data_IF_450078391262
#
_entry.id   IF_450078391262
#
_cell.length_a   1.000
_cell.length_b   1.000
_cell.length_c   1.000
_cell.angle_alpha   90.00
_cell.angle_beta   90.00
_cell.angle_gamma   90.00
#
_symmetry.space_group_name_H-M   'P 1'
#
loop_
_entity.id
_entity.type
_entity.pdbx_description
1 polymer ?
#
# COMPACT_ATOMS: atom_id res chain seq x y z
N UNK A 1 -11.75 -25.26 -5.74
CA UNK A 1 -9.82 -25.11 -5.65
C UNK A 1 -9.29 -24.20 -5.40
N UNK A 2 -9.59 -22.65 -6.48
CA UNK A 2 -9.07 -21.74 -6.45
C UNK A 2 -9.84 -20.71 -5.17
N UNK A 3 -10.50 -21.07 -4.30
CA UNK A 3 -10.84 -20.43 -2.92
C UNK A 3 -9.90 -20.89 -1.86
N UNK A 4 -9.91 -22.33 -2.18
CA UNK A 4 -8.97 -23.63 -1.22
C UNK A 4 -7.78 -22.67 -1.53
N UNK A 5 -6.81 -22.53 -2.39
CA UNK A 5 -5.26 -23.14 -2.47
C UNK A 5 -4.54 -21.51 -3.19
N UNK A 6 -5.31 -20.42 -3.59
CA UNK A 6 -5.00 -18.98 -4.04
C UNK A 6 -4.26 -18.84 -5.37
N UNK A 7 -4.04 -18.25 -5.83
CA UNK A 7 -3.31 -17.64 -7.23
C UNK A 7 -1.89 -18.35 -6.91
N UNK A 8 -1.19 -18.42 -5.68
CA UNK A 8 0.25 -18.75 -5.38
C UNK A 8 0.47 -20.32 -6.04
N UNK A 9 -0.30 -21.09 -6.04
CA UNK A 9 -0.35 -22.31 -6.80
C UNK A 9 0.14 -22.88 -8.37
N UNK A 10 0.80 -23.20 -8.61
CA UNK A 10 1.31 -24.06 -10.19
C UNK A 10 0.23 -24.15 -11.30
N UNK A 11 -0.90 -24.44 -9.98
CA UNK A 11 -2.03 -24.79 -11.61
C UNK A 11 -3.25 -23.93 -10.95
N UNK A 12 -3.24 -22.50 -10.95
CA UNK A 12 -4.07 -21.91 -10.89
C UNK A 12 -3.18 -20.30 -11.36
N UNK A 13 -3.15 -20.09 -12.83
CA UNK A 13 -2.74 -19.09 -13.04
C UNK A 13 -3.94 -17.50 -12.29
N UNK A 14 -3.08 -16.52 -12.37
CA UNK A 14 -3.97 -15.30 -12.23
C UNK A 14 -4.86 -15.04 -12.99
N UNK A 15 -4.37 -15.04 -14.67
CA UNK A 15 -5.31 -14.92 -15.72
C UNK A 15 -6.68 -15.68 -15.61
N UNK A 16 -7.34 -16.48 -14.82
CA UNK A 16 -8.04 -17.69 -14.52
C UNK A 16 -9.72 -16.58 -15.28
N UNK A 17 -10.19 -15.90 -14.54
CA UNK A 17 -11.06 -15.32 -14.78
C UNK A 17 -11.11 -13.88 -14.59
N UNK A 18 -11.79 -13.08 -15.85
CA UNK A 18 -11.91 -11.62 -15.63
C UNK A 18 -12.88 -10.91 -14.77
N UNK A 19 -13.04 -10.05 -14.59
CA UNK A 19 -14.32 -9.24 -13.62
C UNK A 19 -15.35 -9.49 -14.09
N UNK A 20 -15.65 -9.51 -14.88
CA UNK A 20 -17.71 -10.51 -15.49
C UNK A 20 -17.44 -11.60 -15.44
N UNK A 21 -16.32 -12.42 -14.72
CA UNK A 21 -16.92 -13.92 -14.76
C UNK A 21 -16.07 -14.92 -16.02
N UNK A 22 -15.97 -14.17 -17.20
CA UNK A 22 -14.85 -14.71 -18.32
C UNK A 22 -14.11 -15.35 -18.25
N UNK A 23 -13.98 -17.26 -18.27
CA UNK A 23 -12.64 -17.64 -18.08
C UNK A 23 -11.75 -17.23 -18.96
N UNK A 24 -10.32 -16.72 -18.22
CA UNK A 24 -9.36 -16.18 -19.33
C UNK A 24 -8.43 -17.19 -19.32
N UNK A 25 -8.12 -17.67 -20.72
CA UNK A 25 -8.15 -18.90 -20.89
C UNK A 25 -6.45 -19.25 -20.60
N UNK A 26 -5.85 -20.66 -20.44
CA UNK A 26 -5.03 -21.05 -19.97
C UNK A 26 -4.33 -21.51 -21.96
N UNK A 27 -2.98 -21.68 -22.08
CA UNK A 27 -2.93 -22.19 -23.20
C UNK A 27 -3.37 -23.83 -23.32
N UNK A 28 -4.26 -24.25 -22.43
CA UNK A 28 -5.05 -25.56 -22.93
C UNK A 28 -6.42 -24.80 -22.82
N UNK A 29 -7.61 -25.42 -23.43
CA UNK A 29 -8.89 -25.41 -23.35
C UNK A 29 -9.42 -26.15 -22.71
N UNK A 30 -10.38 -25.17 -21.21
CA UNK A 30 -10.88 -25.61 -20.31
C UNK A 30 -12.22 -26.27 -20.46
N UNK A 31 -12.00 -27.61 -20.06
CA UNK A 31 -13.10 -28.59 -20.83
C UNK A 31 -14.64 -28.09 -19.71
N UNK A 32 -15.82 -28.16 -20.19
CA UNK A 32 -17.04 -28.01 -18.96
C UNK A 32 -17.60 -26.47 -18.36
N UNK A 33 -16.62 -25.47 -18.95
CA UNK A 33 -16.22 -24.63 -18.45
C UNK A 33 -17.52 -23.53 -17.72
N UNK A 34 -18.88 -24.05 -18.73
CA UNK A 34 -20.00 -23.61 -18.48
C UNK A 34 -20.77 -24.51 -17.10
N UNK A 35 -20.35 -25.85 -16.41
CA UNK A 35 -20.91 -26.13 -15.99
C UNK A 35 -20.31 -25.92 -14.58
N UNK A 36 -19.29 -25.04 -14.31
CA UNK A 36 -18.50 -24.16 -13.21
C UNK A 36 -18.64 -22.32 -13.37
N UNK A 37 -19.55 -21.80 -13.62
CA UNK A 37 -19.29 -20.23 -13.94
C UNK A 37 -18.83 -19.80 -12.54
N UNK A 38 -18.18 -18.67 -13.05
CA UNK A 38 -17.75 -17.96 -11.58
C UNK A 38 -18.57 -16.96 -10.98
N UNK A 39 -18.96 -17.04 -9.83
CA UNK A 39 -20.58 -16.08 -9.10
C UNK A 39 -19.93 -14.47 -9.53
N UNK A 40 -21.04 -13.75 -10.28
CA UNK A 40 -20.65 -12.32 -9.75
C UNK A 40 -20.66 -12.06 -8.75
N UNK A 41 -20.20 -10.56 -7.96
CA UNK A 41 -20.05 -10.22 -7.03
C UNK A 41 -21.73 -10.03 -6.61
N UNK A 42 -22.54 -9.49 -7.50
CA UNK A 42 -23.97 -9.27 -6.85
C UNK A 42 -24.62 -10.87 -6.68
N UNK A 43 -24.08 -11.46 -7.09
CA UNK A 43 -24.50 -13.52 -6.61
C UNK A 43 -23.88 -13.69 -4.97
N UNK A 44 -22.83 -12.98 -4.55
CA UNK A 44 -22.32 -13.37 -3.45
C UNK A 44 -21.79 -12.23 -2.17
N UNK A 45 -22.41 -11.17 -2.68
CA UNK A 45 -22.19 -9.87 -2.08
C UNK A 45 -23.11 -9.60 -0.45
N UNK A 46 -24.47 -10.54 -0.71
CA UNK A 46 -24.82 -10.54 0.50
C UNK A 46 -24.42 -12.06 1.59
N UNK A 47 -23.25 -12.88 1.18
CA UNK A 47 -23.29 -14.07 2.16
C UNK A 47 -21.42 -13.62 1.74
N UNK A 48 -21.14 -13.83 3.84
CA UNK A 48 -19.56 -13.37 3.91
C UNK A 48 -18.91 -14.58 3.60
N UNK A 49 -19.15 -15.98 3.15
CA UNK A 49 -18.28 -17.21 2.89
C UNK A 49 -18.52 -17.36 1.67
N UNK A 50 -18.95 -17.52 0.91
CA UNK A 50 -18.86 -16.97 -0.78
C UNK A 50 -18.50 -15.69 -1.16
N UNK A 51 -18.77 -14.15 -0.58
CA UNK A 51 -17.63 -13.43 -0.77
C UNK A 51 -16.40 -13.67 -0.03
N UNK A 52 -15.87 -14.39 0.57
CA UNK A 52 -14.72 -14.38 0.93
C UNK A 52 -14.08 -15.61 -0.08
N UNK A 53 -14.71 -16.84 -0.34
CA UNK A 53 -14.40 -17.42 -1.78
C UNK A 53 -14.10 -16.28 -3.35
N UNK A 54 -14.85 -15.90 -3.43
CA UNK A 54 -14.52 -14.80 -4.25
C UNK A 54 -13.53 -14.06 -4.21
N UNK A 55 -13.54 -13.39 -2.86
CA UNK A 55 -12.50 -12.31 -2.58
C UNK A 55 -11.19 -12.85 -2.69
N UNK A 56 -10.76 -14.34 -2.12
CA UNK A 56 -9.48 -14.68 -2.66
C UNK A 56 -9.28 -15.59 -3.79
N UNK A 57 -10.16 -15.41 -5.50
CA UNK A 57 -9.64 -15.18 -6.48
C UNK A 57 -9.87 -14.47 -7.26
N UNK A 58 -9.32 -12.70 -6.71
CA UNK A 58 -9.46 -11.67 -7.38
C UNK A 58 -7.74 -11.52 -6.53
N UNK A 59 -6.82 -10.76 -8.06
CA UNK A 59 -5.90 -10.29 -7.71
C UNK A 59 -5.81 -9.06 -6.42
N UNK A 60 -7.14 -8.20 -6.67
CA UNK A 60 -7.03 -7.56 -5.68
C UNK A 60 -8.38 -7.33 -5.33
N UNK A 61 -8.26 -6.14 -3.85
CA UNK A 61 -9.85 -5.66 -3.57
C UNK A 61 -10.30 -4.40 -4.32
N UNK A 62 -10.93 -4.26 -4.89
CA UNK A 62 -11.55 -3.29 -5.97
C UNK A 62 -12.33 -2.54 -5.01
N UNK A 63 -12.57 -1.12 -5.24
CA UNK A 63 -14.51 -0.26 -4.46
C UNK A 63 -14.68 -1.25 -4.59
N UNK A 64 -16.18 -2.04 -5.45
CA UNK A 64 -16.66 -2.61 -5.18
C UNK A 64 -17.19 -3.65 -4.38
N UNK A 65 -15.99 -4.09 -4.43
CA UNK A 65 -15.49 -5.39 -3.88
C UNK A 65 -15.34 -4.83 -1.98
N UNK A 66 -14.43 -3.96 -1.99
CA UNK A 66 -14.76 -2.90 -0.73
C UNK A 66 -15.96 -2.43 0.25
N UNK A 67 -16.57 -2.02 -0.55
CA UNK A 67 -18.18 -1.58 -0.71
C UNK A 67 -18.88 -3.14 -0.12
N UNK A 68 -19.22 -3.60 -0.76
CA UNK A 68 -19.76 -5.03 -0.38
C UNK A 68 -19.26 -5.42 0.85
N UNK A 69 -18.69 -6.07 1.41
CA UNK A 69 -17.77 -6.51 2.52
C UNK A 69 -17.85 -5.34 4.09
N UNK A 70 -17.87 -3.90 3.15
CA UNK A 70 -18.40 -2.77 4.29
C UNK A 70 -19.77 -2.97 4.15
N UNK A 71 -20.78 -3.66 3.72
CA UNK A 71 -22.17 -3.66 3.94
C UNK A 71 -22.66 -5.18 5.02
N UNK A 72 -21.70 -6.01 4.78
CA UNK A 72 -22.33 -7.10 5.94
C UNK A 72 -21.82 -6.95 7.50
N UNK A 73 -22.44 -7.65 8.25
CA UNK A 73 -22.74 -7.65 9.58
C UNK A 73 -21.01 -7.65 10.12
N UNK A 74 -20.64 -6.62 11.24
CA UNK A 74 -19.30 -6.87 11.01
C UNK A 74 -18.93 -8.62 12.38
N UNK A 75 -19.70 -8.79 13.30
CA UNK A 75 -19.52 -9.91 13.92
C UNK A 75 -19.51 -11.13 12.61
N UNK A 76 -20.27 -11.32 11.61
CA UNK A 76 -19.97 -12.51 10.80
C UNK A 76 -18.95 -12.09 9.75
N UNK A 77 -18.56 -10.87 9.53
CA UNK A 77 -17.57 -10.67 8.78
C UNK A 77 -16.18 -11.39 9.94
N UNK A 78 -16.08 -11.06 10.64
CA UNK A 78 -15.04 -11.41 11.99
C UNK A 78 -15.07 -12.89 12.11
N UNK A 79 -15.91 -13.57 12.19
CA UNK A 79 -16.00 -15.02 12.67
C UNK A 79 -15.61 -15.56 11.02
N UNK A 80 -15.90 -15.28 10.02
CA UNK A 80 -15.94 -16.08 8.76
C UNK A 80 -14.22 -15.88 8.78
N UNK A 81 -13.49 -14.75 8.65
CA UNK A 81 -12.10 -14.15 7.64
C UNK A 81 -11.24 -15.16 9.01
N UNK A 82 -11.83 -14.63 10.21
CA UNK A 82 -10.87 -15.22 11.32
C UNK A 82 -10.96 -17.28 10.98
N UNK A 83 -11.94 -17.97 10.83
CA UNK A 83 -11.94 -19.18 10.89
C UNK A 83 -11.18 -20.11 9.58
N UNK A 84 -11.63 -18.61 8.47
CA UNK A 84 -11.00 -19.14 7.51
C UNK A 84 -9.06 -18.98 7.28
N UNK A 85 -8.55 -17.73 7.87
CA UNK A 85 -7.36 -17.47 8.21
C UNK A 85 -6.58 -18.64 9.03
N UNK A 86 -7.20 -19.05 9.93
CA UNK A 86 -6.65 -20.34 10.66
C UNK A 86 -6.85 -21.55 10.22
N UNK A 87 -7.90 -21.85 9.03
CA UNK A 87 -7.60 -22.77 8.47
C UNK A 87 -6.97 -23.13 6.89
N UNK A 88 -6.66 -22.15 6.90
CA UNK A 88 -6.23 -21.63 5.17
C UNK A 88 -4.98 -22.44 4.95
N UNK A 89 -4.32 -23.51 3.84
CA UNK A 89 -3.32 -23.78 3.75
C UNK A 89 -2.19 -23.45 3.23
N UNK A 90 -2.52 -22.26 2.62
CA UNK A 90 -1.84 -21.14 1.97
C UNK A 90 -1.36 -19.47 2.43
N UNK A 91 -0.64 -18.65 2.26
CA UNK A 91 -0.31 -17.31 2.45
C UNK A 91 -1.48 -16.56 1.84
N UNK A 92 -1.73 -16.74 0.45
CA UNK A 92 -2.41 -15.73 -0.60
C UNK A 92 -3.76 -15.68 0.33
N UNK A 93 -4.28 -17.06 0.96
CA UNK A 93 -5.88 -17.10 1.36
C UNK A 93 -5.69 -16.33 2.83
N UNK A 94 -4.58 -16.19 3.43
CA UNK A 94 -4.43 -15.24 5.01
C UNK A 94 -4.16 -14.15 4.65
N UNK A 95 -3.60 -13.43 3.56
CA UNK A 95 -3.13 -11.93 3.05
C UNK A 95 -4.57 -11.90 2.87
N UNK A 96 -5.73 -12.47 1.79
CA UNK A 96 -6.77 -11.83 1.46
C UNK A 96 -7.62 -11.57 2.68
N UNK A 97 -7.48 -12.61 4.02
CA UNK A 97 -8.37 -12.50 5.08
C UNK A 97 -7.81 -11.09 5.74
N UNK A 98 -6.13 -10.68 5.97
CA UNK A 98 -5.72 -9.31 6.51
C UNK A 98 -6.35 -8.40 5.65
N UNK A 99 -6.29 -8.50 4.26
CA UNK A 99 -6.94 -7.13 3.21
C UNK A 99 -8.33 -7.25 3.98
N UNK A 100 -9.59 -7.98 4.01
CA UNK A 100 -11.25 -8.12 4.46
C UNK A 100 -10.55 -7.08 5.38
N UNK A 101 -10.19 -7.66 6.78
CA UNK A 101 -9.85 -7.34 8.38
C UNK A 101 -9.98 -5.47 8.25
N UNK A 102 -8.61 -5.21 7.16
CA UNK A 102 -7.91 -4.15 6.98
C UNK A 102 -9.43 -2.92 6.37
N UNK A 103 -9.96 -3.14 5.48
CA UNK A 103 -11.22 -2.87 4.93
C UNK A 103 -12.80 -2.52 5.65
N UNK A 104 -13.05 -3.46 6.27
CA UNK A 104 -14.36 -3.56 6.57
C UNK A 104 -14.63 -3.76 7.96
N UNK A 105 -13.42 -3.99 8.97
CA UNK A 105 -13.29 -3.96 10.36
C UNK A 105 -12.54 -2.78 11.29
N UNK A 106 -11.46 -2.68 10.51
CA UNK A 106 -10.56 -1.81 11.04
C UNK A 106 -10.14 -1.64 12.42
N UNK A 107 -10.30 -1.02 13.34
CA UNK A 107 -9.69 -1.13 14.62
C UNK A 107 -11.02 -2.25 15.50
N UNK A 108 -11.50 -2.91 14.90
CA UNK A 108 -12.55 -3.81 16.11
C UNK A 108 -11.90 -5.13 15.52
N UNK A 109 -10.49 -5.08 14.71
CA UNK A 109 -10.01 -6.45 14.27
C UNK A 109 -8.55 -6.47 14.98
N UNK A 110 -7.93 -5.14 16.21
CA UNK A 110 -6.48 -4.83 16.20
C UNK A 110 -6.74 -6.57 16.86
N UNK A 111 -7.14 -6.80 18.44
CA UNK A 111 -6.39 -7.85 19.19
C UNK A 111 -5.96 -9.05 18.42
N UNK A 112 -6.83 -9.71 17.32
CA UNK A 112 -6.85 -10.65 15.91
C UNK A 112 -5.32 -10.27 15.14
N UNK A 113 -5.16 -8.97 14.43
CA UNK A 113 -3.71 -8.62 14.03
C UNK A 113 -2.16 -8.87 14.92
N UNK A 114 -2.93 -8.19 15.92
CA UNK A 114 -1.79 -8.28 17.44
C UNK A 114 -1.63 -10.08 17.77
N UNK A 115 -2.34 -10.65 17.14
CA UNK A 115 -2.16 -12.43 17.60
C UNK A 115 -1.59 -12.73 16.52
N UNK A 116 -1.74 -12.55 14.81
CA UNK A 116 -0.88 -12.64 13.88
C UNK A 116 -0.04 -12.18 13.86
N UNK A 117 0.42 -11.18 14.34
CA UNK A 117 2.13 -10.49 14.94
C UNK A 117 2.88 -11.54 15.69
N UNK A 118 2.28 -11.76 16.41
CA UNK A 118 3.18 -13.11 17.72
C UNK A 118 2.97 -14.47 16.62
N UNK A 119 2.07 -14.92 15.84
CA UNK A 119 2.19 -16.91 15.26
C UNK A 119 2.19 -16.71 14.03
N UNK A 120 1.95 -15.80 13.06
CA UNK A 120 1.64 -16.00 11.80
C UNK A 120 2.26 -14.65 10.69
N UNK A 121 2.71 -13.83 11.71
CA UNK A 121 3.40 -13.04 10.75
C UNK A 121 4.41 -13.84 9.31
N UNK A 122 5.02 -15.07 9.59
CA UNK A 122 5.98 -15.71 8.42
C UNK A 122 4.96 -16.68 7.48
N UNK A 123 3.35 -16.40 7.61
CA UNK A 123 2.56 -17.09 7.02
C UNK A 123 1.92 -16.14 5.74
N UNK A 124 1.99 -14.96 6.32
CA UNK A 124 1.20 -14.01 5.05
C UNK A 124 2.61 -13.10 4.54
N UNK A 125 1.43 -12.55 3.15
CA UNK A 125 2.57 -11.60 2.56
C UNK A 125 2.64 -10.03 3.73
N UNK A 126 3.60 -9.66 3.59
CA UNK A 126 4.16 -8.10 4.21
C UNK A 126 3.67 -7.40 4.09
N UNK A 127 2.80 -7.05 2.87
CA UNK A 127 2.18 -6.03 2.42
C UNK A 127 0.45 -5.83 3.03
N UNK A 128 0.23 -6.90 3.18
CA UNK A 128 -1.26 -7.15 3.83
C UNK A 128 -1.05 -7.22 5.18
N UNK A 129 -0.13 -7.57 5.67
CA UNK A 129 0.01 -7.60 7.18
C UNK A 129 0.31 -5.99 7.69
N UNK A 130 0.87 -5.60 6.79
CA UNK A 130 1.63 -3.81 7.07
C UNK A 130 0.20 -2.55 7.06
N UNK A 131 -0.74 -3.13 6.12
CA UNK A 131 -2.03 -3.07 5.33
C UNK A 131 -2.76 -3.29 6.45
N UNK A 132 -3.03 -4.26 7.20
CA UNK A 132 -3.99 -4.79 8.16
C UNK A 132 -3.44 -4.47 10.06
N UNK A 133 -2.09 -3.75 10.09
CA UNK A 133 -1.40 -3.27 11.39
C UNK A 133 -1.91 -1.85 11.16
N UNK A 134 -2.02 -1.29 10.03
CA UNK A 134 -2.28 0.45 10.06
C UNK A 134 -3.57 0.48 10.43
N UNK A 135 -4.53 -0.53 9.79
CA UNK A 135 -5.87 -0.26 9.67
C UNK A 135 -6.70 -0.56 11.03
N UNK A 136 -5.76 -1.62 11.09
CA UNK A 136 -6.34 -2.40 12.26
C UNK A 136 -5.75 -2.24 14.13
N UNK A 137 -4.72 -1.44 14.30
CA UNK A 137 -3.39 -1.13 15.45
C UNK A 137 -3.66 -0.04 15.71
N UNK A 138 -3.41 0.87 16.92
CA UNK A 138 -2.87 2.19 17.41
C UNK A 138 -1.85 2.15 16.45
N UNK A 139 -1.86 3.15 15.71
CA UNK A 139 0.01 3.54 15.08
C UNK A 139 1.06 3.38 16.08
N UNK A 140 1.03 3.81 17.45
CA UNK A 140 2.37 3.77 18.82
C UNK A 140 2.37 2.23 18.86
N UNK A 141 1.61 1.50 18.70
CA UNK A 141 1.95 0.09 18.65
C UNK A 141 2.27 -0.21 17.06
N UNK A 142 1.34 -0.55 16.47
CA UNK A 142 1.40 -1.29 14.87
C UNK A 142 3.17 -0.72 14.11
N UNK A 143 2.85 0.70 14.06
CA UNK A 143 4.43 1.22 13.60
C UNK A 143 5.46 1.09 13.93
N UNK A 144 5.87 0.59 15.51
CA UNK A 144 7.11 -0.09 15.68
C UNK A 144 7.37 -1.64 15.56
N UNK A 145 6.11 -2.32 15.49
CA UNK A 145 6.35 -3.72 15.50
C UNK A 145 6.50 -3.74 13.35
N UNK A 146 6.29 -2.67 12.21
CA UNK A 146 6.20 -2.85 10.99
C UNK A 146 7.71 -2.00 10.70
N UNK A 147 8.72 -1.32 11.60
CA UNK A 147 9.74 -0.60 11.72
C UNK A 147 10.40 -1.66 11.79
N UNK A 148 10.30 -2.37 13.16
CA UNK A 148 11.29 -3.59 13.23
C UNK A 148 11.58 -4.19 12.56
N UNK A 149 10.55 -5.06 11.62
CA UNK A 149 10.35 -6.11 10.78
C UNK A 149 11.14 -5.81 9.47
N UNK A 150 10.78 -4.06 9.03
CA UNK A 150 11.71 -3.71 8.16
C UNK A 150 13.34 -3.81 8.20
N UNK A 151 13.80 -3.47 9.77
CA UNK A 151 15.08 -3.11 9.98
C UNK A 151 15.65 -4.55 10.05
N UNK A 152 15.07 -5.94 9.77
CA UNK A 152 15.41 -7.45 10.28
C UNK A 152 15.74 -7.92 8.87
N UNK A 153 15.12 -7.24 7.78
CA UNK A 153 15.10 -7.92 6.47
C UNK A 153 16.09 -7.24 5.96
N UNK A 154 16.58 -7.67 4.62
CA UNK A 154 17.54 -7.18 3.61
C UNK A 154 16.90 -7.47 1.90
N UNK A 155 18.21 -6.57 1.40
CA UNK A 155 18.18 -6.73 -0.03
C UNK A 155 16.73 -6.32 -1.12
N UNK A 156 15.78 -7.05 -1.19
CA UNK A 156 14.65 -6.47 -2.26
C UNK A 156 13.30 -6.36 -0.75
N UNK A 157 13.85 -7.58 -0.15
CA UNK A 157 12.59 -7.92 0.68
C UNK A 157 12.34 -6.72 1.80
N UNK A 158 13.40 -6.05 2.14
CA UNK A 158 13.70 -4.44 3.41
C UNK A 158 13.01 -3.55 2.28
N UNK A 159 13.00 -3.24 1.23
CA UNK A 159 12.55 -2.53 0.01
C UNK A 159 11.20 -2.86 0.16
N UNK A 160 10.72 -3.71 -0.65
CA UNK A 160 9.16 -4.24 -0.50
C UNK A 160 8.55 -3.89 0.90
N UNK A 161 8.86 -4.29 2.05
CA UNK A 161 8.43 -3.76 3.46
C UNK A 161 8.15 -2.17 3.63
N UNK A 162 9.58 -1.93 3.06
CA UNK A 162 9.71 -0.01 3.49
C UNK A 162 8.31 0.62 2.42
N UNK A 163 8.37 0.16 1.49
CA UNK A 163 7.20 1.38 0.89
C UNK A 163 6.02 0.59 1.31
N UNK A 164 5.79 -0.76 2.08
CA UNK A 164 4.27 -0.46 3.10
C UNK A 164 4.26 -0.04 4.32
N UNK A 165 5.32 0.35 4.31
CA UNK A 165 5.07 1.72 5.70
C UNK A 165 4.41 2.26 5.30
N UNK A 166 4.28 2.70 3.76
CA UNK A 166 3.00 4.01 3.26
C UNK A 166 1.51 3.90 3.75
N UNK A 167 1.14 2.49 4.08
CA UNK A 167 0.40 1.86 4.35
C UNK A 167 -0.12 3.34 5.67
N UNK A 168 0.98 3.13 6.36
CA UNK A 168 0.55 4.07 7.50
C UNK A 168 0.08 5.47 7.68
N UNK A 169 0.09 5.82 6.66
CA UNK A 169 -0.18 7.15 6.38
C UNK A 169 0.32 8.46 7.33
N UNK A 170 1.73 8.33 8.10
CA UNK A 170 2.23 8.76 9.34
C UNK A 170 3.19 9.81 9.79
N UNK A 171 3.66 10.60 10.08
CA UNK A 171 4.87 11.49 10.63
C UNK A 171 5.98 10.73 10.76
N UNK A 172 5.30 9.69 11.57
CA UNK A 172 6.76 8.76 12.49
C UNK A 172 7.21 8.24 11.06
N UNK A 173 6.97 7.90 10.26
CA UNK A 173 7.47 7.66 8.88
C UNK A 173 8.54 8.51 8.49
N UNK A 174 8.26 9.56 8.47
CA UNK A 174 9.01 10.59 8.30
C UNK A 174 10.31 11.00 9.13
N UNK A 175 10.22 10.67 10.57
CA UNK A 175 10.90 10.55 11.41
C UNK A 175 11.95 9.16 10.85
N UNK A 176 11.31 8.41 10.71
CA UNK A 176 12.17 6.78 10.46
C UNK A 176 13.11 7.37 9.22
N UNK A 177 12.65 8.27 7.88
CA UNK A 177 13.28 8.36 6.99
C UNK A 177 14.84 9.14 7.57
N UNK A 178 14.23 9.96 8.86
CA UNK A 178 15.42 11.04 8.88
C UNK A 178 16.65 9.91 9.34
N UNK A 179 16.11 8.99 10.14
CA UNK A 179 17.60 8.08 10.96
C UNK A 179 17.64 6.66 9.90
N UNK A 180 17.12 6.85 9.31
CA UNK A 180 17.54 4.98 7.82
C UNK A 180 17.78 5.42 6.99
N UNK A 181 17.40 6.80 6.12
CA UNK A 181 17.92 7.19 4.73
C UNK A 181 19.33 6.98 4.38
N UNK A 182 19.70 6.38 3.78
CA UNK A 182 21.58 6.30 3.33
C UNK A 182 21.45 6.46 1.72
N UNK A 183 22.54 6.31 0.99
CA UNK A 183 23.04 6.34 -0.25
C UNK A 183 23.19 5.08 -0.43
N UNK A 184 22.75 4.41 -1.66
CA UNK A 184 22.26 5.26 -2.86
C UNK A 184 21.07 4.98 -2.86
N UNK A 185 20.32 6.43 -2.39
CA UNK A 185 18.63 6.64 -2.89
C UNK A 185 17.48 5.96 -3.72
N UNK A 186 16.84 4.92 -3.78
CA UNK A 186 15.69 4.99 -4.77
C UNK A 186 14.22 5.23 -4.50
N UNK A 187 13.69 5.35 -5.68
CA UNK A 187 12.97 7.10 -5.48
C UNK A 187 11.55 6.13 -4.42
N UNK A 188 11.67 5.03 -3.94
CA UNK A 188 10.40 4.10 -2.91
C UNK A 188 10.98 4.88 -1.81
N UNK A 189 11.68 5.34 -1.27
CA UNK A 189 11.80 6.42 -0.23
C UNK A 189 10.88 7.88 -0.09
N UNK A 190 11.30 8.07 -1.86
CA UNK A 190 10.13 9.61 -2.15
C UNK A 190 8.79 9.19 -1.91
N UNK A 191 8.10 7.94 -2.48
CA UNK A 191 6.81 7.74 -2.10
C UNK A 191 6.59 7.31 -1.04
N UNK A 192 7.52 6.52 -0.42
CA UNK A 192 6.84 6.67 1.57
C UNK A 192 7.04 8.08 2.31
N UNK A 193 8.19 8.94 1.95
CA UNK A 193 7.59 10.05 2.37
C UNK A 193 6.68 10.70 1.97
N UNK A 194 5.91 11.10 0.25
CA UNK A 194 4.83 11.26 0.03
C UNK A 194 3.58 11.12 0.53
N UNK A 195 3.35 9.67 0.67
CA UNK A 195 2.45 8.66 1.66
C UNK A 195 2.24 9.41 2.79
N UNK A 196 3.56 9.66 3.42
CA UNK A 196 3.42 9.80 5.32
C UNK A 196 3.23 11.22 5.60
N UNK A 197 2.06 11.79 5.40
CA UNK A 197 1.67 13.47 6.00
C UNK A 197 2.88 14.61 5.73
N UNK A 198 3.55 14.64 4.94
CA UNK A 198 4.77 15.27 4.17
C UNK A 198 4.05 17.10 4.24
N UNK A 199 4.85 18.05 5.04
CA UNK A 199 4.72 19.13 4.89
C UNK A 199 5.83 19.87 3.96
N UNK A 200 5.48 21.31 3.99
CA UNK A 200 6.66 22.69 3.41
C UNK A 200 7.91 22.49 4.07
N UNK A 201 7.75 22.12 5.12
CA UNK A 201 8.59 22.63 6.37
C UNK A 201 9.77 21.51 6.04
N UNK A 202 9.45 20.42 6.26
CA UNK A 202 9.96 18.74 6.04
C UNK A 202 10.55 18.62 5.08
N UNK A 203 9.81 19.25 3.91
CA UNK A 203 10.84 19.11 2.83
C UNK A 203 11.56 20.76 3.06
N UNK A 204 11.47 21.60 3.55
CA UNK A 204 12.57 23.10 3.20
C UNK A 204 13.64 22.48 4.24
N UNK A 205 13.39 21.82 4.94
CA UNK A 205 14.39 20.93 6.21
C UNK A 205 15.15 19.83 5.34
N UNK A 206 14.82 19.67 5.16
CA UNK A 206 15.56 18.13 4.20
C UNK A 206 16.08 18.79 3.03
N UNK A 207 15.75 20.00 2.02
CA UNK A 207 16.86 20.62 1.24
C UNK A 207 18.00 21.16 1.54
N UNK A 208 17.75 21.69 3.31
CA UNK A 208 19.03 22.10 3.50
C UNK A 208 19.99 21.65 4.17
N UNK A 209 19.93 20.30 4.15
CA UNK A 209 20.27 18.92 4.74
C UNK A 209 21.05 18.47 4.07
N UNK A 210 20.90 18.83 2.23
CA UNK A 210 21.65 18.00 1.84
C UNK A 210 21.29 16.54 1.83
N UNK A 211 21.96 15.67 1.06
CA UNK A 211 21.95 14.24 0.76
C UNK A 211 22.20 13.28 1.98
N UNK A 212 21.20 12.04 2.28
CA UNK A 212 20.50 11.92 1.55
C UNK A 212 19.20 12.50 1.11
N UNK A 213 18.11 13.14 2.43
CA UNK A 213 17.21 13.73 2.47
C UNK A 213 17.05 14.67 1.25
N UNK A 214 17.69 15.27 0.89
CA UNK A 214 17.29 16.52 -0.49
C UNK A 214 16.72 15.43 -1.21
N UNK A 215 17.49 14.47 -2.06
CA UNK A 215 16.58 14.26 -3.01
C UNK A 215 15.62 13.36 -2.84
N UNK A 216 15.42 12.91 -1.63
CA UNK A 216 14.02 12.03 -1.15
C UNK A 216 13.21 13.07 -1.21
N UNK A 217 13.65 14.58 -0.77
CA UNK A 217 12.11 15.36 -0.51
C UNK A 217 12.17 15.81 -1.99
N UNK A 218 12.66 16.32 -3.01
CA UNK A 218 12.48 16.36 -4.46
C UNK A 218 11.17 15.27 -4.92
N UNK A 219 12.30 13.84 -4.59
CA UNK A 219 11.21 12.67 -5.79
C UNK A 219 9.98 12.31 -4.77
N UNK A 220 9.79 12.52 -3.18
CA UNK A 220 8.82 13.32 -2.77
C UNK A 220 7.50 14.00 -3.27
N UNK A 221 7.99 15.44 -3.48
CA UNK A 221 7.29 16.24 -4.46
C UNK A 221 7.03 16.07 -5.62
N UNK A 222 7.95 14.92 -6.06
CA UNK A 222 7.29 14.54 -7.64
C UNK A 222 6.48 13.13 -7.76
N UNK A 223 6.26 12.66 -6.43
CA UNK A 223 5.25 11.77 -6.27
C UNK A 223 3.83 12.37 -5.89
N UNK A 224 4.11 13.29 -5.31
CA UNK A 224 2.61 14.11 -5.08
C UNK A 224 1.89 14.71 -6.41
N UNK A 225 2.92 15.52 -7.02
CA UNK A 225 2.89 15.92 -8.23
C UNK A 225 1.91 15.34 -9.18
N UNK A 226 2.68 13.64 -9.01
CA UNK A 226 2.52 12.85 -10.26
C UNK A 226 1.86 11.41 -9.64
N UNK A 227 1.16 10.86 -9.08
CA UNK A 227 1.39 9.85 -8.49
C UNK A 227 0.91 8.45 -9.30
N UNK A 228 2.42 7.96 -9.08
CA UNK A 228 2.25 6.74 -10.33
C UNK A 228 2.29 5.29 -9.71
N UNK A 229 2.09 4.80 -8.57
CA UNK A 229 2.24 3.80 -7.45
C UNK A 229 0.57 3.93 -7.71
N UNK A 230 -0.28 2.15 -7.33
CA UNK A 230 -1.48 2.40 -6.68
C UNK A 230 -2.58 2.75 -5.78
N UNK A 231 -1.04 2.82 -4.53
CA UNK A 231 -1.16 3.29 -3.17
C UNK A 231 -1.48 5.07 -3.64
N UNK A 232 -0.40 5.50 -3.78
CA UNK A 232 -0.14 6.71 -4.35
C UNK A 232 -1.61 7.89 -4.89
N UNK A 233 -2.02 6.76 -6.46
CA UNK A 233 -3.24 6.81 -6.61
C UNK A 233 -4.41 7.11 -5.84
N UNK A 234 -4.33 5.79 -4.89
CA UNK A 234 -5.72 5.55 -3.94
C UNK A 234 -5.98 6.63 -2.80
N UNK A 235 -4.69 7.21 -2.37
CA UNK A 235 -4.31 7.98 -1.43
C UNK A 235 -4.44 9.62 -1.93
N UNK A 236 -4.00 9.80 -3.21
CA UNK A 236 -4.02 11.43 -3.60
C UNK A 236 -2.99 11.90 -2.43
N UNK A 237 -1.80 11.99 -2.16
CA UNK A 237 -1.40 12.97 -1.22
C UNK A 237 -1.21 14.16 -1.67
N UNK A 238 -1.11 14.89 -0.77
CA UNK A 238 -0.82 16.30 -0.80
C UNK A 238 0.01 16.85 0.33
N UNK A 239 0.49 18.19 -0.28
CA UNK A 239 1.36 18.75 1.20
C UNK A 239 0.41 18.99 2.20
N UNK A 240 0.95 18.80 3.58
CA UNK A 240 0.09 19.36 4.88
C UNK A 240 -0.03 20.82 4.68
N UNK A 241 0.92 21.20 4.48
CA UNK A 241 1.08 22.69 4.48
C UNK A 241 1.69 22.91 3.24
N UNK A 242 1.03 23.93 2.37
CA UNK A 242 1.41 23.79 1.23
C UNK A 242 2.27 25.27 0.82
N UNK A 243 3.72 25.65 0.20
CA UNK A 243 3.94 26.68 -0.06
C UNK A 243 2.92 27.91 -0.94
N UNK A 244 3.35 28.87 -0.30
CA UNK A 244 3.28 30.01 -1.57
C UNK A 244 4.32 29.96 -2.65
N UNK A 245 4.36 30.12 -3.92
CA UNK A 245 4.53 29.96 -5.34
C UNK A 245 6.03 30.33 -5.39
N UNK A 246 6.53 31.92 -4.78
CA UNK A 246 7.54 32.34 -4.30
C UNK A 246 8.36 31.35 -3.29
N UNK A 247 8.12 31.09 -2.50
CA UNK A 247 9.02 30.76 -1.63
C UNK A 247 9.49 29.13 -2.35
N UNK A 248 8.65 28.31 -2.84
CA UNK A 248 8.47 26.91 -3.60
C UNK A 248 9.97 26.95 -4.66
N UNK A 249 9.28 28.57 -5.89
CA UNK A 249 10.46 28.06 -7.04
C UNK A 249 11.35 28.39 -6.23
N UNK A 250 11.83 29.53 -5.00
CA UNK A 250 13.45 29.94 -4.02
C UNK A 250 13.68 29.17 -3.61
N UNK A 251 13.02 27.77 -3.12
CA UNK A 251 13.65 26.66 -2.32
C UNK A 251 14.39 25.61 -3.51
N UNK A 252 13.45 25.63 -4.38
CA UNK A 252 14.05 24.64 -5.62
C UNK A 252 15.18 25.29 -6.42
N UNK A 253 15.85 26.64 -6.23
CA UNK A 253 16.56 27.63 -7.41
C UNK A 253 17.66 27.22 -6.37
N UNK A 254 17.41 27.67 -4.99
CA UNK A 254 18.43 27.45 -3.57
C UNK A 254 19.10 25.73 -4.11
N UNK A 255 18.63 25.05 -4.09
CA UNK A 255 18.87 23.35 -4.35
C UNK A 255 19.78 22.84 -5.52
N UNK A 256 18.85 23.64 -6.33
CA UNK A 256 19.82 23.52 -7.71
C UNK A 256 21.02 24.26 -7.78
N UNK A 257 21.57 25.06 -7.40
CA UNK A 257 22.24 25.91 -7.14
C UNK A 257 23.76 25.19 -6.26
N UNK A 258 22.75 24.50 -5.17
CA UNK A 258 23.78 23.33 -4.03
C UNK A 258 24.28 22.44 -4.68
N UNK A 259 23.38 21.70 -5.05
CA UNK A 259 23.32 20.36 -5.76
C UNK A 259 23.17 20.21 -7.44
N UNK A 260 23.95 20.99 -8.13
CA UNK A 260 23.87 21.22 -9.78
C UNK A 260 23.75 19.63 -10.40
N UNK A 261 23.63 18.58 -9.54
CA UNK A 261 24.20 17.40 -10.94
C UNK A 261 22.52 16.93 -12.15
N UNK A 262 22.63 15.99 -12.89
CA UNK A 262 21.57 16.18 -13.59
C UNK A 262 20.48 16.07 -13.27
N UNK A 263 20.44 14.77 -12.38
CA UNK A 263 19.36 14.44 -11.86
C UNK A 263 18.45 15.35 -11.28
N UNK A 264 18.99 16.16 -10.45
CA UNK A 264 18.48 17.35 -9.58
C UNK A 264 17.41 18.13 -10.22
N UNK A 265 18.83 18.60 -11.59
CA UNK A 265 18.50 19.28 -12.87
C UNK A 265 16.94 19.42 -12.85
N UNK A 266 16.81 17.49 -13.37
CA UNK A 266 15.30 17.49 -14.80
C UNK A 266 14.31 17.14 -13.29
N UNK A 267 14.61 16.95 -12.06
CA UNK A 267 13.13 16.91 -11.32
C UNK A 267 13.03 18.28 -10.69
N UNK A 268 13.91 19.06 -10.73
CA UNK A 268 13.67 20.70 -10.00
C UNK A 268 12.66 21.24 -11.45
N UNK A 269 13.35 21.05 -13.01
CA UNK A 269 12.44 21.42 -14.05
C UNK A 269 10.98 20.77 -13.52
N UNK A 270 10.92 20.06 -13.75
CA UNK A 270 9.97 18.62 -13.92
C UNK A 270 9.03 19.94 -12.63
N UNK A 271 9.22 19.98 -11.33
CA UNK A 271 8.48 20.45 -10.41
C UNK A 271 8.49 22.16 -10.62
N UNK A 272 9.29 22.32 -11.23
CA UNK A 272 8.61 24.04 -11.47
C UNK A 272 7.52 24.30 -12.48
N UNK A 273 7.25 23.33 -13.40
CA UNK A 273 6.11 23.43 -14.36
C UNK A 273 5.19 22.39 -13.62
N UNK A 274 5.00 21.72 -12.76
CA UNK A 274 4.58 21.24 -11.57
C UNK A 274 3.37 21.76 -10.61
N UNK A 275 4.16 23.07 -10.03
CA UNK A 275 3.96 23.75 -9.50
C UNK A 275 2.55 24.69 -8.61
N UNK A 276 2.15 24.39 -9.57
CA UNK A 276 0.12 24.04 -9.24
C UNK A 276 -0.45 23.26 -9.00
N UNK A 277 0.67 22.17 -8.76
CA UNK A 277 -0.28 21.09 -7.99
C UNK A 277 0.38 21.23 -6.19
N UNK A 278 1.17 21.45 -5.62
CA UNK A 278 2.27 22.00 -4.72
C UNK A 278 2.20 22.98 -4.12
N UNK A 279 1.67 23.99 -4.36
CA UNK A 279 1.62 25.30 -4.04
C UNK A 279 -0.18 25.74 -3.48
N UNK A 280 -0.30 26.68 -2.14
CA UNK A 280 -1.35 27.32 -1.97
C UNK A 280 -1.58 27.90 -3.72
N UNK A 281 -2.95 28.33 -3.79
CA UNK A 281 -3.73 29.09 -4.16
C UNK A 281 -3.65 30.75 -4.22
N UNK A 282 -3.44 31.03 -4.70
CA UNK A 282 -2.85 32.88 -4.42
C UNK A 282 -4.39 33.95 -4.26
#
# INVERSE_FOLDING_TARGET
MAATYGWWQYLLHDDFYDDDGTASQPEDVVEAAELLPCPTLSQVSNDCERLLDYTTTRWRIEDELAAAWCQLPPADVQRVVVQRFVGAPNSGVRSACLDVLAIALKSSAGDFVAEVWQRHKDLVDISSLFRATAACMPVDQGFPLATTMVESLDGRERRNAMVALSYFQSPRALQWIEQHAAEPTTEDWGNLAAASCLSWSEVRSWLAHGRPLSLIAIDALRAIADPRTPLLRATSPALLTPPPQDDFLRALAAYEEQDPVPRVRQRIEFLRAAGHKLCAEA
#
